data_IF_247933849345
#
_entry.id   IF_247933849345
#
_cell.length_a   1.000
_cell.length_b   1.000
_cell.length_c   1.000
_cell.angle_alpha   90.00
_cell.angle_beta   90.00
_cell.angle_gamma   90.00
#
_symmetry.space_group_name_H-M   'P 1'
#
loop_
_entity.id
_entity.type
_entity.pdbx_description
1 polymer ?
#
# COMPACT_ATOMS: atom_id res chain seq x y z
N UNK A 1 21.86 4.46 8.21
CA UNK A 1 22.00 3.46 7.04
C UNK A 1 20.90 2.73 7.39
N UNK A 2 20.38 2.27 6.02
CA UNK A 2 18.81 1.38 5.64
C UNK A 2 19.69 -0.24 6.29
N UNK A 3 18.54 -0.33 6.82
CA UNK A 3 19.03 -2.10 7.11
C UNK A 3 17.59 -2.45 6.42
N UNK A 4 17.72 -3.67 5.82
CA UNK A 4 16.76 -4.74 5.47
C UNK A 4 16.09 -5.95 5.74
N UNK A 5 14.72 -5.87 6.51
CA UNK A 5 14.79 -7.49 7.02
C UNK A 5 13.75 -8.22 6.40
N UNK A 6 13.09 -9.38 6.42
CA UNK A 6 12.37 -9.96 6.12
C UNK A 6 11.48 -10.28 7.20
N UNK A 7 9.98 -9.93 6.78
CA UNK A 7 9.11 -10.09 7.97
C UNK A 7 8.95 -11.29 8.19
N UNK A 8 8.55 -11.40 9.92
CA UNK A 8 8.25 -12.46 10.75
C UNK A 8 6.52 -12.90 10.61
N UNK A 9 6.83 -13.93 10.89
CA UNK A 9 5.03 -14.40 11.39
C UNK A 9 3.68 -13.12 11.87
N UNK A 10 4.60 -13.00 13.04
CA UNK A 10 3.38 -11.84 13.73
C UNK A 10 3.53 -10.44 12.56
N UNK A 11 4.10 -10.43 12.02
CA UNK A 11 4.12 -9.08 11.15
C UNK A 11 2.95 -9.70 9.77
N UNK A 12 3.06 -11.07 9.29
CA UNK A 12 2.89 -11.69 8.56
C UNK A 12 0.68 -11.46 8.88
N UNK A 13 0.65 -12.32 10.30
CA UNK A 13 -0.66 -11.86 10.23
C UNK A 13 -1.15 -10.40 10.99
N UNK A 14 -0.06 -9.76 10.97
CA UNK A 14 -0.82 -8.04 11.32
C UNK A 14 -1.31 -7.31 9.91
N UNK A 15 -0.34 -7.82 8.93
CA UNK A 15 -0.85 -6.91 6.90
C UNK A 15 -2.16 -8.27 6.82
N UNK A 16 -2.50 -9.72 7.49
CA UNK A 16 -3.43 -10.36 7.57
C UNK A 16 -4.55 -9.68 8.00
N UNK A 17 -4.38 -8.82 9.03
CA UNK A 17 -5.96 -8.28 9.70
C UNK A 17 -5.89 -7.17 9.26
N UNK A 18 -5.16 -6.16 8.56
CA UNK A 18 -5.21 -4.88 8.02
C UNK A 18 -6.02 -5.76 6.77
N UNK A 19 -5.55 -6.04 6.07
CA UNK A 19 -6.47 -6.67 5.02
C UNK A 19 -7.55 -7.01 4.85
N UNK A 20 -8.29 -7.59 6.22
CA UNK A 20 -9.68 -7.72 6.41
C UNK A 20 -9.88 -6.51 6.76
N UNK A 21 -9.56 -5.25 7.29
CA UNK A 21 -9.92 -4.07 7.88
C UNK A 21 -10.35 -3.22 6.99
N UNK A 22 -10.07 -3.55 5.44
CA UNK A 22 -9.62 -2.71 4.56
C UNK A 22 -10.95 -3.24 3.72
N UNK A 23 -10.61 -4.64 3.87
CA UNK A 23 -12.40 -5.23 2.99
C UNK A 23 -13.82 -4.73 3.81
N UNK A 24 -13.47 -4.81 5.13
CA UNK A 24 -14.59 -4.06 5.98
C UNK A 24 -14.88 -2.43 5.61
N UNK A 25 -13.62 -2.04 5.21
CA UNK A 25 -13.51 -0.08 5.19
C UNK A 25 -14.78 -0.29 3.72
N UNK A 26 -13.84 -0.95 2.71
CA UNK A 26 -14.99 -1.04 1.13
C UNK A 26 -16.47 -1.38 1.46
N UNK A 27 -16.93 -2.30 2.15
CA UNK A 27 -18.00 -2.66 2.44
C UNK A 27 -19.02 -1.62 3.25
N UNK A 28 -18.10 -0.61 3.85
CA UNK A 28 -18.86 0.70 4.54
C UNK A 28 -19.18 1.50 3.30
N UNK A 29 -18.03 1.79 2.76
CA UNK A 29 -17.43 3.03 2.14
C UNK A 29 -17.86 3.04 0.73
N UNK A 30 -18.20 1.88 0.30
CA UNK A 30 -18.36 1.66 -1.30
C UNK A 30 -19.48 0.15 -1.80
N UNK A 31 -20.36 0.79 -0.89
CA UNK A 31 -21.27 -0.85 -0.69
C UNK A 31 -21.48 -1.88 -2.04
N UNK A 32 -21.28 -0.84 -3.22
CA UNK A 32 -21.78 -1.73 -4.32
C UNK A 32 -20.56 -3.15 -4.75
N UNK A 33 -19.32 -2.36 -3.79
CA UNK A 33 -18.21 -3.39 -4.46
C UNK A 33 -18.12 -4.52 -3.30
N UNK A 34 -19.33 -4.71 -2.15
CA UNK A 34 -19.43 -5.32 -1.15
C UNK A 34 -19.65 -7.29 -1.97
N UNK A 35 -19.18 -7.73 -1.08
CA UNK A 35 -19.29 -9.21 -1.65
C UNK A 35 -18.11 -9.84 -3.06
N UNK A 36 -17.29 -8.75 -3.37
CA UNK A 36 -16.50 -8.92 -4.52
C UNK A 36 -14.97 -8.74 -3.77
N UNK A 37 -14.00 -9.06 -4.99
CA UNK A 37 -12.50 -9.63 -4.11
C UNK A 37 -11.92 -7.80 -4.17
N UNK A 38 -11.43 -8.10 -3.05
CA UNK A 38 -10.65 -6.35 -2.70
C UNK A 38 -9.75 -6.46 -3.82
N UNK A 39 -10.27 -5.02 -4.34
CA UNK A 39 -9.48 -4.29 -5.62
C UNK A 39 -9.05 -3.23 -5.30
N UNK A 40 -7.79 -2.27 -5.67
CA UNK A 40 -7.74 -0.41 -5.73
C UNK A 40 -8.90 0.06 -6.35
N UNK A 41 -9.67 -0.24 -7.23
CA UNK A 41 -10.51 0.39 -7.72
C UNK A 41 -11.41 0.70 -6.82
N UNK A 42 -11.69 -0.72 -5.46
CA UNK A 42 -12.87 -0.47 -4.97
C UNK A 42 -12.41 0.49 -3.54
N UNK A 43 -11.24 0.35 -3.56
CA UNK A 43 -10.57 1.08 -2.56
C UNK A 43 -10.73 2.83 -2.45
N UNK A 44 -9.88 2.64 -3.90
CA UNK A 44 -10.19 4.61 -4.65
C UNK A 44 -11.63 4.97 -4.11
N UNK A 45 -12.39 3.97 -4.63
CA UNK A 45 -13.99 4.43 -4.57
C UNK A 45 -14.42 4.98 -2.81
N UNK A 46 -14.27 4.12 -2.10
CA UNK A 46 -14.41 3.66 -0.79
C UNK A 46 -13.36 4.96 -0.02
N UNK A 47 -11.83 5.00 -0.64
CA UNK A 47 -11.40 6.25 0.51
C UNK A 47 -12.01 7.41 -0.25
N UNK A 48 -12.26 7.45 -1.29
CA UNK A 48 -13.06 9.17 -1.77
C UNK A 48 -14.41 9.42 -1.27
N UNK A 49 -15.22 8.26 -1.06
CA UNK A 49 -16.44 8.74 -0.05
C UNK A 49 -15.58 8.72 1.43
N UNK A 50 -14.85 8.29 1.92
CA UNK A 50 -14.85 8.41 3.58
C UNK A 50 -13.81 9.99 3.38
N UNK A 51 -13.60 10.36 2.46
CA UNK A 51 -12.82 11.71 2.03
C UNK A 51 -14.10 12.69 1.91
N UNK A 52 -14.68 12.19 1.46
CA UNK A 52 -15.90 13.28 1.07
C UNK A 52 -16.57 13.36 2.41
N UNK A 53 -16.46 12.34 3.70
CA UNK A 53 -17.85 12.14 4.93
C UNK A 53 -17.13 13.46 6.15
N UNK A 54 -16.16 13.59 5.36
CA UNK A 54 -14.93 15.38 6.06
C UNK A 54 -14.78 14.30 7.58
N UNK A 55 -13.76 12.80 7.96
CA UNK A 55 -13.43 12.77 8.71
C UNK A 55 -12.43 13.30 9.56
N UNK A 56 -12.23 13.52 10.68
CA UNK A 56 -11.47 14.48 11.70
C UNK A 56 -11.09 13.76 13.21
N UNK A 57 -11.60 12.33 13.29
CA UNK A 57 -10.97 11.85 14.32
C UNK A 57 -9.56 11.28 13.95
N UNK A 58 -8.99 11.48 14.91
CA UNK A 58 -6.81 11.51 14.45
C UNK A 58 -6.89 9.83 14.37
N UNK A 59 -7.12 9.26 15.43
CA UNK A 59 -7.19 7.66 15.61
C UNK A 59 -8.02 7.04 14.53
N UNK A 60 -9.01 7.43 13.58
CA UNK A 60 -10.07 6.89 13.23
C UNK A 60 -9.11 7.17 11.48
N UNK A 61 -8.66 8.03 11.45
CA UNK A 61 -7.53 8.15 10.14
C UNK A 61 -6.39 7.55 10.41
N UNK A 62 -6.17 7.67 11.21
CA UNK A 62 -4.72 6.37 11.04
C UNK A 62 -4.61 5.23 10.49
N UNK A 63 -5.94 4.74 11.57
CA UNK A 63 -6.68 3.28 11.35
C UNK A 63 -6.95 3.10 9.81
N UNK A 64 -7.52 3.95 8.98
CA UNK A 64 -7.82 3.74 7.70
C UNK A 64 -6.82 4.05 7.04
N UNK A 65 -5.67 4.67 6.75
CA UNK A 65 -4.66 5.09 6.08
C UNK A 65 -4.29 3.84 6.04
N UNK A 66 -3.72 3.46 7.49
CA UNK A 66 -2.75 2.15 7.22
C UNK A 66 -4.15 0.58 6.81
N UNK A 67 -4.78 0.31 6.92
CA UNK A 67 -5.71 -0.77 5.74
C UNK A 67 -5.55 -0.31 4.71
N UNK A 68 -5.65 1.18 4.25
CA UNK A 68 -5.97 1.26 2.48
C UNK A 68 -4.35 1.12 2.24
N UNK A 69 -3.25 1.76 3.21
CA UNK A 69 -1.98 1.37 2.94
C UNK A 69 -1.45 0.03 2.66
N UNK A 70 -2.02 -0.81 3.78
CA UNK A 70 -1.53 -2.34 3.72
C UNK A 70 -2.00 -2.83 2.30
N UNK A 71 -3.33 -2.65 2.02
CA UNK A 71 -3.79 -3.39 1.09
C UNK A 71 -3.62 -2.73 -0.34
N UNK A 72 -2.64 -1.32 -0.35
CA UNK A 72 -2.09 -1.08 -1.66
C UNK A 72 -0.69 -2.08 -1.81
N UNK A 73 0.02 -2.20 -0.82
CA UNK A 73 0.81 -2.48 -0.74
C UNK A 73 0.97 -4.13 -1.25
N UNK A 74 0.06 -5.06 -0.50
CA UNK A 74 -0.54 -6.22 -0.76
C UNK A 74 -0.57 -6.35 -2.57
N UNK A 75 -1.09 -5.36 -3.11
CA UNK A 75 -1.37 -5.64 -4.71
C UNK A 75 -0.35 -5.30 -5.58
N UNK A 76 0.79 -4.59 -4.81
CA UNK A 76 2.36 -4.49 -5.56
C UNK A 76 2.47 -5.69 -5.29
N UNK A 77 3.05 -6.25 -4.03
CA UNK A 77 3.16 -7.84 -3.57
C UNK A 77 2.79 -8.66 -4.62
N UNK A 78 1.79 -8.94 -4.77
CA UNK A 78 1.47 -9.60 -5.93
C UNK A 78 1.34 -9.76 -7.25
N UNK A 79 0.98 -8.43 -7.42
CA UNK A 79 0.79 -8.06 -8.83
C UNK A 79 1.95 -7.89 -9.74
N UNK A 80 2.80 -7.45 -8.84
CA UNK A 80 4.27 -7.10 -9.35
C UNK A 80 5.71 -8.14 -9.18
N UNK A 81 5.68 -8.93 -8.19
CA UNK A 81 6.56 -10.07 -7.51
C UNK A 81 7.19 -9.41 -5.96
N UNK A 82 6.59 -7.84 -5.88
CA UNK A 82 7.68 -7.60 -4.66
C UNK A 82 7.28 -8.25 -3.82
N UNK A 83 8.15 -7.92 -2.39
CA UNK A 83 8.21 -8.43 -0.64
C UNK A 83 8.07 -7.70 0.37
N UNK A 84 7.48 -7.95 1.06
CA UNK A 84 7.21 -7.33 2.23
C UNK A 84 8.37 -7.60 3.07
N UNK A 85 8.93 -6.12 3.47
CA UNK A 85 10.30 -6.19 4.23
C UNK A 85 9.71 -5.13 5.38
N UNK A 86 10.90 -5.12 6.61
CA UNK A 86 11.01 -4.22 7.79
C UNK A 86 12.27 -3.32 7.40
N UNK A 87 12.06 -1.87 6.89
CA UNK A 87 13.24 -1.41 6.43
C UNK A 87 13.34 -0.48 7.45
N UNK A 88 14.67 -0.65 7.92
CA UNK A 88 14.86 0.49 9.22
C UNK A 88 15.61 1.57 9.07
N UNK A 89 16.08 2.95 9.40
CA UNK A 89 16.72 4.04 9.62
C UNK A 89 17.11 4.63 10.97
N UNK A 90 17.68 5.58 10.72
CA UNK A 90 17.81 6.29 11.91
C UNK A 90 16.37 7.03 11.94
N UNK A 91 15.22 6.72 11.32
CA UNK A 91 14.03 7.57 12.48
C UNK A 91 13.26 6.29 12.90
N UNK A 92 13.83 5.06 12.61
CA UNK A 92 12.91 3.91 13.24
C UNK A 92 12.59 2.78 12.33
N UNK A 93 11.47 1.64 11.89
CA UNK A 93 10.93 0.73 11.55
C UNK A 93 9.66 1.09 10.63
N UNK A 94 9.42 0.21 10.01
CA UNK A 94 8.47 0.82 8.98
C UNK A 94 8.32 -1.17 7.91
N UNK A 95 6.85 -1.24 7.63
CA UNK A 95 6.72 -2.26 6.53
C UNK A 95 6.89 -1.28 5.81
N UNK A 96 7.70 -2.47 4.26
CA UNK A 96 7.79 -1.55 2.97
C UNK A 96 7.40 -2.78 2.01
N UNK A 97 7.37 -2.37 0.94
CA UNK A 97 7.23 -3.61 -0.39
C UNK A 97 8.66 -3.59 -0.82
N UNK A 98 9.80 -4.34 -1.35
CA UNK A 98 10.85 -4.13 -2.15
C UNK A 98 10.68 -5.15 -3.47
N UNK A 99 11.06 -4.31 -4.43
CA UNK A 99 11.81 -5.27 -5.43
C UNK A 99 12.92 -4.74 -6.39
N UNK A 100 13.81 -5.79 -7.01
CA UNK A 100 15.36 -5.65 -8.04
C UNK A 100 16.26 -4.82 -6.49
N UNK A 101 16.48 -6.19 -5.05
CA UNK A 101 17.31 -5.90 -4.44
C UNK A 101 18.87 -5.32 -4.84
N UNK A 102 19.65 -4.65 -5.36
CA UNK A 102 21.04 -4.67 -5.51
C UNK A 102 21.37 -4.01 -6.50
N UNK A 103 19.83 -3.43 -7.65
CA UNK A 103 20.03 -3.33 -8.72
C UNK A 103 19.01 -2.31 -9.37
N UNK A 104 18.87 -1.09 -8.51
CA UNK A 104 18.15 -0.28 -8.65
C UNK A 104 16.83 -0.13 -8.08
N UNK A 105 17.14 -0.87 -6.90
CA UNK A 105 16.01 -0.86 -6.04
C UNK A 105 14.16 -0.33 -6.43
N UNK A 106 13.48 -0.95 -5.94
CA UNK A 106 12.27 -0.44 -5.66
C UNK A 106 11.68 -0.77 -4.43
N UNK A 107 11.17 0.19 -3.63
CA UNK A 107 11.64 0.10 -2.12
C UNK A 107 9.82 1.17 -1.65
N UNK A 108 9.11 0.81 -1.51
CA UNK A 108 7.40 1.23 -1.49
C UNK A 108 7.34 1.56 0.01
N UNK A 109 6.80 2.50 0.94
CA UNK A 109 6.33 2.45 2.18
C UNK A 109 4.91 2.70 1.76
N UNK A 110 3.88 1.64 1.80
CA UNK A 110 2.97 1.95 1.37
C UNK A 110 1.98 2.66 2.14
N UNK A 111 1.72 2.55 3.66
CA UNK A 111 1.10 3.39 4.84
C UNK A 111 1.17 4.63 4.77
N UNK A 112 2.51 5.06 4.48
CA UNK A 112 3.44 6.46 4.41
C UNK A 112 3.06 7.50 2.98
N UNK A 113 2.98 6.44 2.09
CA UNK A 113 1.94 6.81 0.93
C UNK A 113 0.96 7.59 0.66
N UNK A 114 0.06 6.94 1.66
CA UNK A 114 -1.29 6.89 1.73
C UNK A 114 -1.45 8.12 2.84
N UNK A 115 -0.88 8.27 3.78
CA UNK A 115 -0.62 8.97 4.36
C UNK A 115 -0.87 10.56 4.21
N UNK A 116 0.45 10.74 3.04
CA UNK A 116 0.52 11.64 2.22
C UNK A 116 -0.54 12.46 1.46
N UNK A 117 -1.25 11.21 0.83
CA UNK A 117 -2.21 11.70 0.15
C UNK A 117 -3.24 11.84 1.01
N UNK A 118 -3.62 11.51 1.98
CA UNK A 118 -4.61 11.97 2.90
C UNK A 118 -4.30 13.73 3.69
N UNK A 119 -3.05 13.87 3.94
CA UNK A 119 -2.97 15.71 4.21
C UNK A 119 -3.26 16.19 3.21
N UNK A 120 -3.33 15.92 1.61
CA UNK A 120 -3.89 16.91 0.77
C UNK A 120 -5.38 16.59 0.47
N UNK A 121 -5.92 15.92 0.97
CA UNK A 121 -7.00 15.30 0.89
C UNK A 121 -7.46 14.54 -0.86
N UNK A 122 -5.97 14.32 -1.24
CA UNK A 122 -6.20 13.44 -2.73
C UNK A 122 -7.40 12.29 -2.92
N UNK A 123 -8.05 12.52 -3.68
CA UNK A 123 -8.43 10.84 -3.73
C UNK A 123 -8.36 10.11 -5.44
N UNK A 124 -8.74 9.09 -5.69
CA UNK A 124 -8.64 8.36 -6.69
C UNK A 124 -6.77 8.18 -7.13
N UNK A 125 -5.60 7.70 -6.51
CA UNK A 125 -4.54 7.76 -6.20
C UNK A 125 -4.37 6.68 -6.49
N UNK A 126 -4.58 5.22 -6.42
CA UNK A 126 -4.30 4.17 -5.78
C UNK A 126 -3.88 2.99 -7.28
N UNK A 127 -5.04 3.17 -8.16
CA UNK A 127 -4.59 2.60 -9.42
C UNK A 127 -3.61 3.27 -9.85
N UNK A 128 -3.38 4.45 -10.07
CA UNK A 128 -2.77 5.31 -10.97
C UNK A 128 -1.20 4.80 -10.37
N UNK A 129 -1.30 5.18 -9.14
CA UNK A 129 0.21 4.70 -8.39
C UNK A 129 0.53 3.28 -8.57
N UNK A 130 -0.12 2.13 -9.00
CA UNK A 130 0.36 1.24 -9.04
C UNK A 130 0.81 1.21 -10.49
N UNK A 131 -0.18 1.73 -11.95
CA UNK A 131 0.48 2.16 -13.00
C UNK A 131 1.83 2.29 -13.07
N UNK A 132 1.87 3.28 -12.23
CA UNK A 132 3.59 4.24 -12.44
C UNK A 132 4.56 3.40 -12.00
N UNK A 133 4.18 2.77 -10.63
CA UNK A 133 5.34 1.51 -10.37
C UNK A 133 5.45 0.73 -11.18
N UNK A 134 4.20 0.21 -11.98
CA UNK A 134 4.32 -0.85 -13.12
C UNK A 134 5.06 -0.52 -13.90
N UNK A 135 5.34 0.59 -14.51
CA UNK A 135 6.04 1.02 -15.47
C UNK A 135 7.04 1.12 -15.14
N UNK A 136 7.67 1.31 -13.70
CA UNK A 136 9.07 2.02 -13.31
C UNK A 136 10.05 0.17 -13.02
N UNK A 137 8.67 -0.80 -12.70
CA UNK A 137 9.74 -2.29 -12.41
C UNK A 137 9.47 -2.87 -13.79
N UNK A 138 8.99 -2.30 -15.01
CA UNK A 138 9.23 -2.72 -16.37
C UNK A 138 10.08 -2.25 -17.02
N UNK A 139 11.13 -0.81 -16.26
CA UNK A 139 12.09 -0.19 -17.38
C UNK A 139 13.34 -0.87 -16.40
N UNK A 140 13.17 -1.20 -14.96
CA UNK A 140 14.46 -2.00 -14.59
C UNK A 140 14.53 -3.39 -14.97
N UNK A 141 13.42 -4.20 -15.41
CA UNK A 141 13.41 -5.36 -16.21
C UNK A 141 13.84 -5.54 -17.29
N UNK A 142 13.88 -4.31 -18.30
CA UNK A 142 14.45 -4.45 -19.24
C UNK A 142 16.05 -4.11 -19.79
N UNK A 143 16.40 -3.31 -18.43
CA UNK A 143 17.58 -2.21 -18.23
C UNK A 143 18.42 -3.77 -17.70
N UNK A 144 18.14 -4.51 -17.17
CA UNK A 144 18.56 -6.17 -16.49
C UNK A 144 18.46 -7.06 -17.55
N UNK A 145 17.57 -7.06 -18.81
CA UNK A 145 18.02 -8.07 -20.19
C UNK A 145 19.30 -7.57 -21.01
N UNK A 146 19.31 -5.79 -20.93
CA UNK A 146 20.44 -5.53 -21.78
C UNK A 146 22.09 -5.56 -21.02
N UNK A 147 21.74 -5.60 -20.05
CA UNK A 147 23.02 -6.07 -19.33
C UNK A 147 23.36 -7.11 -18.95
#
# INVERSE_FOLDING_TARGET
MQKIEPINEKEAGWIKAQLNNASKFVEGFSPSDSGHPLTLAALDRAFAAWVASGPSETDLVNAIVNYVGIAFGQALADGLGLKWVIATDDRGSDLAVLGFPEQGDILVYPANFVAKRWERRETNFLEEAYRQITNDVGAIARRRQIS
#
